data_IF_617951898627
#
_entry.id   IF_617951898627
#
_cell.length_a   1.000
_cell.length_b   1.000
_cell.length_c   1.000
_cell.angle_alpha   90.00
_cell.angle_beta   90.00
_cell.angle_gamma   90.00
#
_symmetry.space_group_name_H-M   'P 1'
#
loop_
_entity.id
_entity.type
_entity.pdbx_description
1 polymer ?
#
# COMPACT_ATOMS: atom_id res chain seq x y z
N UNK A 1 -1.21 27.91 -1.15
CA UNK A 1 -1.75 26.67 -1.18
C UNK A 1 -2.13 26.65 -2.99
N UNK A 2 -2.03 25.48 -3.70
CA UNK A 2 -2.54 25.52 -4.89
C UNK A 2 -4.02 25.23 -5.18
N UNK A 3 -4.66 25.91 -5.95
CA UNK A 3 -6.05 25.86 -6.43
C UNK A 3 -6.18 26.00 -8.06
N UNK A 4 -7.25 25.52 -8.33
CA UNK A 4 -8.21 25.19 -9.58
C UNK A 4 -8.90 25.52 -9.48
N UNK A 5 -9.80 26.49 -10.32
CA UNK A 5 -11.29 27.21 -10.94
C UNK A 5 -11.76 25.28 -11.64
N UNK A 6 -12.86 24.88 -11.21
CA UNK A 6 -13.83 24.32 -11.93
C UNK A 6 -15.10 24.37 -11.84
N UNK A 7 -16.03 23.69 -12.93
CA UNK A 7 -17.56 24.09 -13.26
C UNK A 7 -18.10 23.00 -12.47
N UNK A 8 -18.84 23.54 -11.56
CA UNK A 8 -19.77 22.77 -11.13
C UNK A 8 -20.63 21.71 -12.01
N UNK A 9 -20.76 20.71 -11.84
CA UNK A 9 -21.42 19.42 -13.25
C UNK A 9 -22.91 19.98 -13.04
N UNK A 10 -23.60 20.67 -12.27
CA UNK A 10 -25.02 20.92 -12.17
C UNK A 10 -25.58 22.07 -12.26
N UNK A 11 -24.58 23.66 -12.50
CA UNK A 11 -25.08 24.58 -12.46
C UNK A 11 -23.95 25.16 -13.40
N UNK A 12 -22.85 24.72 -13.91
CA UNK A 12 -21.79 25.26 -14.64
C UNK A 12 -20.66 26.22 -13.92
N UNK A 13 -21.05 26.90 -12.25
CA UNK A 13 -20.81 27.76 -11.84
C UNK A 13 -19.38 27.70 -11.55
N UNK A 14 -18.62 28.55 -11.81
CA UNK A 14 -17.06 28.40 -11.07
C UNK A 14 -16.89 27.96 -9.46
N UNK A 15 -16.14 26.72 -9.41
CA UNK A 15 -15.76 26.41 -7.71
C UNK A 15 -14.34 26.65 -7.90
N UNK A 16 -14.30 26.26 -6.51
CA UNK A 16 -12.47 26.50 -6.16
C UNK A 16 -12.17 25.27 -5.54
N UNK A 17 -11.13 24.36 -6.11
CA UNK A 17 -10.88 23.15 -5.87
C UNK A 17 -9.25 23.53 -5.56
N UNK A 18 -8.84 23.23 -3.98
CA UNK A 18 -7.54 22.86 -3.70
C UNK A 18 -6.96 21.49 -3.92
N UNK A 19 -5.76 21.63 -4.52
CA UNK A 19 -4.67 20.56 -5.11
C UNK A 19 -3.80 20.50 -4.08
N UNK A 20 -4.45 19.35 -3.24
CA UNK A 20 -3.42 18.97 -2.19
C UNK A 20 -2.98 17.26 -2.40
N UNK A 21 -2.05 16.82 -1.96
CA UNK A 21 -1.68 15.78 -2.06
C UNK A 21 -2.39 14.75 -1.32
N UNK A 22 -2.99 13.60 -2.20
CA UNK A 22 -4.25 12.78 -1.04
C UNK A 22 -3.44 11.66 -0.29
N UNK A 23 -4.09 11.84 1.01
CA UNK A 23 -3.12 10.47 2.15
C UNK A 23 -3.50 8.94 1.54
N UNK A 24 -2.68 8.34 1.38
CA UNK A 24 -2.84 7.07 1.10
C UNK A 24 -2.03 6.13 2.16
N UNK A 25 -2.33 5.10 2.34
CA UNK A 25 -1.52 3.64 2.97
C UNK A 25 -1.40 2.39 2.47
N UNK A 26 -0.03 2.35 2.69
CA UNK A 26 0.50 0.87 1.92
C UNK A 26 0.85 0.09 2.85
N UNK A 27 0.48 -1.31 3.00
CA UNK A 27 0.98 -2.50 4.11
C UNK A 27 1.52 -3.38 3.72
N UNK A 28 2.51 -3.13 4.06
CA UNK A 28 3.62 -4.42 4.04
C UNK A 28 3.30 -5.64 5.31
N UNK A 29 2.73 -6.87 4.31
CA UNK A 29 1.79 -7.53 5.13
C UNK A 29 2.87 -8.73 5.09
N UNK A 30 3.36 -9.54 6.16
CA UNK A 30 3.94 -10.48 6.57
C UNK A 30 3.73 -11.74 6.70
N UNK A 31 3.45 -13.02 6.10
CA UNK A 31 2.76 -14.16 6.21
C UNK A 31 3.84 -15.19 6.00
N UNK A 32 3.85 -16.26 6.94
CA UNK A 32 4.69 -17.07 6.87
C UNK A 32 3.74 -18.26 5.42
N UNK A 33 4.64 -18.68 4.65
CA UNK A 33 4.63 -19.55 3.53
C UNK A 33 4.57 -21.02 4.08
N UNK A 34 3.91 -21.93 3.22
CA UNK A 34 4.00 -23.37 3.08
C UNK A 34 5.40 -23.94 3.29
N UNK A 35 5.60 -24.63 4.58
CA UNK A 35 7.67 -24.60 4.56
C UNK A 35 8.31 -23.73 5.88
N UNK A 36 7.05 -22.43 6.06
CA UNK A 36 8.11 -22.04 7.45
C UNK A 36 8.72 -20.46 7.40
N UNK A 37 9.20 -20.34 5.60
CA UNK A 37 9.77 -19.08 5.41
C UNK A 37 8.56 -18.01 5.20
N UNK A 38 8.72 -16.84 5.75
CA UNK A 38 8.66 -15.48 5.83
C UNK A 38 8.48 -14.93 4.60
N UNK A 39 7.10 -14.47 4.10
CA UNK A 39 7.06 -13.79 2.57
C UNK A 39 6.56 -12.48 2.92
N UNK A 40 5.84 -11.86 2.10
CA UNK A 40 5.30 -10.72 1.71
C UNK A 40 3.65 -10.96 1.17
N UNK A 41 3.04 -10.23 1.44
CA UNK A 41 1.46 -10.88 0.74
C UNK A 41 1.54 -9.49 -0.45
N UNK A 42 1.35 -9.67 -1.72
CA UNK A 42 1.15 -9.11 -2.64
C UNK A 42 -0.02 -9.67 -3.39
N UNK A 43 -0.83 -8.32 -4.45
CA UNK A 43 -2.04 -8.13 -4.68
C UNK A 43 -1.82 -7.78 -5.94
N UNK A 44 -2.16 -8.57 -7.15
CA UNK A 44 -2.65 -8.59 -8.51
C UNK A 44 -3.60 -7.47 -8.97
N UNK A 45 -3.31 -6.27 -9.06
CA UNK A 45 -3.78 -5.13 -9.49
C UNK A 45 -5.16 -5.33 -10.46
N UNK A 46 -6.36 -5.15 -10.67
CA UNK A 46 -7.24 -5.65 -11.61
C UNK A 46 -7.37 -4.02 -12.73
N UNK A 47 -7.14 -2.99 -11.80
CA UNK A 47 -7.10 -1.56 -12.55
C UNK A 47 -5.38 -1.01 -12.62
N UNK A 48 -5.44 0.09 -13.75
CA UNK A 48 -4.31 0.95 -14.16
C UNK A 48 -3.64 1.43 -12.53
N UNK A 49 -2.36 1.30 -12.25
CA UNK A 49 -1.04 0.79 -12.84
C UNK A 49 -1.35 -0.47 -13.02
N UNK A 50 -1.46 -1.16 -13.84
CA UNK A 50 -1.25 -3.26 -13.88
C UNK A 50 0.13 -3.28 -13.10
N UNK A 51 -0.06 -4.63 -12.27
CA UNK A 51 0.67 -5.17 -12.18
C UNK A 51 0.64 -5.82 -10.38
N UNK A 52 1.77 -6.21 -9.77
CA UNK A 52 1.76 -6.60 -8.80
C UNK A 52 1.65 -5.43 -7.46
N UNK A 53 1.29 -5.37 -6.56
CA UNK A 53 1.20 -4.48 -5.44
C UNK A 53 1.19 -4.82 -4.03
N UNK A 54 1.50 -3.93 -3.57
CA UNK A 54 1.47 -3.67 -1.64
C UNK A 54 0.39 -3.85 -1.72
N UNK A 55 -0.94 -4.32 -0.96
CA UNK A 55 -1.78 -3.97 -0.29
C UNK A 55 -2.18 -2.27 0.17
N UNK A 56 -2.97 -1.71 -0.20
CA UNK A 56 -3.22 -0.14 0.22
C UNK A 56 -4.31 0.15 -0.40
N UNK A 57 -4.37 2.06 -0.04
CA UNK A 57 -5.51 2.70 -0.66
C UNK A 57 -5.54 4.01 -0.01
N UNK A 58 -6.80 4.53 -0.62
CA UNK A 58 -6.86 5.99 0.15
C UNK A 58 -7.46 5.85 1.50
N UNK A 59 -6.93 6.69 2.01
CA UNK A 59 -7.51 7.52 3.35
C UNK A 59 -8.66 7.75 3.33
N UNK A 60 -9.97 7.08 4.13
CA UNK A 60 -11.08 8.03 3.94
C UNK A 60 -11.54 8.76 5.02
N UNK A 61 -12.32 10.25 4.72
CA UNK A 61 -12.47 10.86 5.48
C UNK A 61 -13.16 10.52 6.91
N UNK A 62 -12.48 10.69 7.99
CA UNK A 62 -12.80 10.51 9.55
C UNK A 62 -12.09 9.12 9.83
N UNK A 63 -11.58 8.50 9.02
CA UNK A 63 -10.58 7.54 9.58
C UNK A 63 -9.21 7.81 10.06
N UNK A 64 -8.67 6.85 10.94
CA UNK A 64 -7.00 6.95 11.19
C UNK A 64 -6.31 6.40 9.60
N UNK A 65 -4.80 6.57 9.83
CA UNK A 65 -4.36 5.51 9.05
C UNK A 65 -3.88 4.09 9.10
N UNK A 66 -4.43 3.73 10.89
CA UNK A 66 -3.97 3.00 11.09
C UNK A 66 -5.40 2.17 10.82
N UNK A 67 -6.54 2.81 11.05
CA UNK A 67 -8.04 2.10 10.80
C UNK A 67 -7.61 2.05 9.17
N UNK A 68 -7.43 2.92 8.46
CA UNK A 68 -7.28 2.74 6.84
C UNK A 68 -6.63 1.11 6.24
N UNK A 69 -5.37 1.22 6.98
CA UNK A 69 -4.38 0.23 7.02
C UNK A 69 -4.99 -1.08 6.98
N UNK A 70 -6.05 -1.11 8.57
CA UNK A 70 -6.26 -2.12 8.56
C UNK A 70 -7.93 -2.69 7.96
N UNK A 71 -8.71 -1.87 7.44
CA UNK A 71 -9.86 -1.79 6.82
C UNK A 71 -9.05 -2.35 4.93
N UNK A 72 -8.05 -1.76 4.37
CA UNK A 72 -7.38 -2.09 2.91
C UNK A 72 -6.64 -3.20 3.25
N UNK A 73 -6.39 -3.69 4.61
CA UNK A 73 -5.43 -4.81 4.22
C UNK A 73 -6.90 -6.38 4.08
N UNK A 74 -7.75 -6.09 4.88
CA UNK A 74 -9.10 -7.06 5.18
C UNK A 74 -10.01 -6.89 3.61
N UNK A 75 -10.03 -5.69 3.31
CA UNK A 75 -10.85 -5.66 1.76
C UNK A 75 -9.90 -6.29 0.96
N UNK A 76 -8.75 -6.59 0.78
CA UNK A 76 -8.19 -6.62 -0.51
C UNK A 76 -7.47 -7.94 -0.10
N UNK A 77 -7.16 -8.73 0.75
CA UNK A 77 -6.46 -9.68 0.89
C UNK A 77 -7.15 -11.11 2.14
N UNK A 78 -8.25 -9.95 2.83
CA UNK A 78 -8.99 -10.95 3.73
C UNK A 78 -9.09 -11.24 4.84
N UNK A 79 -7.45 -10.89 5.19
CA UNK A 79 -6.42 -10.88 7.03
C UNK A 79 -6.79 -9.83 7.19
N UNK A 80 -6.96 -10.41 8.82
CA UNK A 80 -6.54 -9.50 9.88
C UNK A 80 -4.80 -9.35 9.82
N UNK A 81 -4.70 -7.96 11.18
CA UNK A 81 -3.17 -8.04 11.05
C UNK A 81 -3.10 -7.78 12.59
N UNK A 82 -1.66 -8.05 12.83
CA UNK A 82 -1.39 -8.41 14.32
C UNK A 82 0.02 -7.84 14.24
N UNK A 83 0.78 -6.87 15.16
CA UNK A 83 1.60 -5.96 15.48
C UNK A 83 1.75 -5.01 14.10
N UNK A 84 0.90 -4.51 13.99
CA UNK A 84 0.95 -3.62 13.30
C UNK A 84 1.45 -2.09 13.26
N UNK A 85 2.70 -1.30 12.87
CA UNK A 85 3.53 -0.52 12.80
C UNK A 85 3.78 0.20 11.80
N UNK A 86 4.30 1.60 11.93
CA UNK A 86 4.13 2.57 10.84
C UNK A 86 6.01 2.01 10.41
N UNK A 87 6.33 2.37 9.11
CA UNK A 87 7.71 2.04 8.51
C UNK A 87 8.00 3.53 8.21
N UNK A 88 7.74 3.99 6.76
CA UNK A 88 7.99 5.10 6.15
C UNK A 88 6.79 5.95 6.03
N UNK A 89 6.94 7.27 5.74
CA UNK A 89 6.50 7.86 4.52
C UNK A 89 7.12 8.04 3.40
N UNK A 90 6.06 7.72 2.64
CA UNK A 90 6.81 7.77 0.32
C UNK A 90 6.02 9.09 -0.15
N UNK A 91 6.47 9.65 -0.87
CA UNK A 91 5.62 11.67 -0.54
C UNK A 91 6.36 11.75 -1.86
N UNK A 92 7.09 11.00 -2.72
CA UNK A 92 7.68 11.45 -4.59
C UNK A 92 5.94 12.10 -5.20
N UNK A 93 5.69 13.29 -5.68
CA UNK A 93 5.02 13.52 -6.37
C UNK A 93 4.63 13.07 -7.66
N UNK A 94 5.17 12.22 -8.49
CA UNK A 94 5.55 11.00 -9.59
C UNK A 94 4.99 9.71 -9.15
N UNK A 95 5.26 9.32 -7.74
CA UNK A 95 4.99 8.01 -7.15
C UNK A 95 3.88 7.09 -8.11
N UNK A 96 2.50 8.25 -7.88
CA UNK A 96 1.41 7.79 -8.54
C UNK A 96 1.41 8.66 -9.96
N UNK A 97 0.70 7.96 -11.11
CA UNK A 97 0.72 8.47 -11.97
C UNK A 97 -0.23 9.59 -11.57
N UNK A 98 -1.37 9.07 -11.51
CA UNK A 98 -3.04 9.55 -11.06
C UNK A 98 -3.02 10.98 -10.87
N UNK A 99 -2.32 10.87 -9.69
CA UNK A 99 -2.03 12.28 -9.06
C UNK A 99 -1.50 11.96 -8.16
N UNK A 100 -0.66 13.26 -7.11
CA UNK A 100 0.17 13.93 -6.29
C UNK A 100 -0.90 12.91 -4.53
N UNK A 101 0.16 11.67 -4.41
CA UNK A 101 -0.49 10.90 -2.83
C UNK A 101 0.93 10.96 -2.23
N UNK A 102 0.50 11.04 -0.92
CA UNK A 102 1.51 10.95 0.16
C UNK A 102 1.22 9.25 0.71
N UNK A 103 2.04 8.42 0.88
CA UNK A 103 1.61 6.95 1.63
C UNK A 103 2.20 7.05 2.79
N UNK A 104 1.53 6.57 3.57
CA UNK A 104 2.07 6.22 4.78
C UNK A 104 2.34 4.99 4.63
N UNK A 105 3.59 3.96 4.64
CA UNK A 105 3.72 2.33 4.55
C UNK A 105 3.44 1.90 6.33
N UNK A 106 2.81 0.91 6.38
CA UNK A 106 2.74 -0.18 7.41
C UNK A 106 3.51 -1.40 7.34
N UNK A 107 3.96 -1.74 8.32
CA UNK A 107 4.52 -3.05 8.28
C UNK A 107 3.59 -4.21 9.38
N UNK A 108 3.00 -5.51 9.12
CA UNK A 108 2.11 -5.40 10.07
C UNK A 108 2.26 -7.33 9.81
N UNK A 109 1.86 -8.27 10.75
CA UNK A 109 1.81 -9.92 10.46
C UNK A 109 0.35 -10.21 10.32
N UNK A 110 0.28 -10.98 9.00
CA UNK A 110 -0.87 -11.20 8.56
C UNK A 110 -1.80 -12.72 9.26
N UNK A 111 -2.91 -12.22 9.33
CA UNK A 111 -3.35 -13.26 10.29
C UNK A 111 -4.85 -13.83 9.84
N UNK A 112 -4.85 -14.89 9.65
CA UNK A 112 -6.03 -15.84 8.65
C UNK A 112 -6.12 -16.10 7.66
N UNK A 113 -6.48 -16.42 6.90
CA UNK A 113 -6.83 -17.24 5.44
C UNK A 113 -6.29 -16.18 3.94
N UNK A 114 -5.44 -16.29 3.62
CA UNK A 114 -5.38 -15.49 2.06
C UNK A 114 -6.17 -15.80 1.38
N UNK A 115 -7.08 -14.30 1.20
CA UNK A 115 -8.13 -14.83 -0.07
C UNK A 115 -8.17 -13.19 -1.17
N UNK A 116 -8.12 -13.31 -2.19
CA UNK A 116 -8.35 -11.77 -3.00
C UNK A 116 -9.77 -11.15 -2.99
N UNK A 117 -9.29 -9.89 -2.67
CA UNK A 117 -11.10 -9.00 -2.35
C UNK A 117 -11.10 -8.66 -3.92
N UNK A 118 -11.90 -8.19 -3.84
CA UNK A 118 -12.67 -7.95 -4.87
C UNK A 118 -12.23 -7.05 -6.07
N UNK A 119 -11.48 -6.19 -5.49
CA UNK A 119 -10.58 -5.05 -6.49
C UNK A 119 -9.12 -5.98 -6.92
N UNK A 120 -8.89 -6.83 -6.33
CA UNK A 120 -8.16 -7.64 -6.97
C UNK A 120 -8.01 -8.93 -7.36
N UNK A 121 -7.43 -9.41 -8.32
CA UNK A 121 -7.61 -10.35 -9.55
C UNK A 121 -6.72 -11.77 -9.05
N UNK A 122 -5.90 -11.42 -7.88
CA UNK A 122 -5.45 -12.24 -7.28
C UNK A 122 -4.56 -12.11 -6.11
N UNK A 123 -4.31 -12.81 -5.00
CA UNK A 123 -3.20 -12.48 -3.83
C UNK A 123 -2.65 -13.35 -3.67
N UNK A 124 -1.09 -13.23 -3.32
CA UNK A 124 0.00 -14.57 -2.98
C UNK A 124 0.90 -13.65 -1.78
N UNK A 125 1.76 -14.92 -1.53
CA UNK A 125 3.04 -14.69 -0.62
C UNK A 125 4.12 -14.86 -1.75
N UNK A 126 5.05 -13.69 -1.18
CA UNK A 126 6.49 -13.72 -2.08
C UNK A 126 7.32 -13.98 -1.32
N UNK A 127 8.50 -14.65 -1.63
CA UNK A 127 9.61 -14.48 -0.50
C UNK A 127 10.43 -13.32 -1.11
N UNK A 128 11.39 -12.26 -0.13
CA UNK A 128 12.49 -11.39 -0.78
C UNK A 128 13.17 -12.01 -1.95
N UNK A 129 13.64 -12.72 -2.29
CA UNK A 129 14.24 -13.47 -3.63
C UNK A 129 13.40 -13.79 -5.02
N UNK A 130 11.87 -13.70 -4.67
CA UNK A 130 10.94 -14.28 -6.26
C UNK A 130 10.11 -12.83 -5.94
N UNK A 131 10.39 -11.90 -5.91
CA UNK A 131 9.42 -10.96 -6.28
C UNK A 131 8.58 -10.95 -7.42
N UNK A 132 7.90 -10.92 -8.16
CA UNK A 132 7.37 -10.86 -9.24
C UNK A 132 7.71 -9.51 -9.80
N UNK A 133 7.82 -9.08 -11.09
CA UNK A 133 7.47 -8.23 -11.73
C UNK A 133 6.84 -7.71 -12.96
N UNK A 134 6.14 -6.87 -13.14
CA UNK A 134 6.16 -5.31 -12.61
C UNK A 134 5.38 -5.18 -11.41
N UNK A 135 6.40 -4.39 -10.54
CA UNK A 135 5.76 -3.93 -9.44
C UNK A 135 4.85 -2.91 -9.82
N UNK A 136 3.52 -2.67 -9.00
CA UNK A 136 2.51 -0.61 -9.50
C UNK A 136 3.64 -0.05 -9.04
N UNK A 137 3.44 0.99 -9.11
CA UNK A 137 3.75 2.34 -8.38
C UNK A 137 5.70 2.87 -7.82
N UNK A 138 5.51 2.94 -6.81
CA UNK A 138 7.18 3.04 -6.26
C UNK A 138 7.20 1.47 -5.55
N UNK A 139 6.14 1.26 -5.06
CA UNK A 139 6.42 -0.47 -4.72
C UNK A 139 7.41 -1.36 -4.61
N UNK A 140 8.16 -1.16 -5.46
CA UNK A 140 9.71 -2.17 -5.84
C UNK A 140 10.95 -0.93 -4.67
N UNK A 141 11.03 0.08 -4.85
CA UNK A 141 11.68 0.84 -3.95
C UNK A 141 10.93 0.39 -2.49
N UNK A 142 9.98 0.75 -2.21
CA UNK A 142 8.99 0.87 -0.85
C UNK A 142 9.83 -1.01 -0.10
N UNK A 143 9.79 -2.22 -0.75
CA UNK A 143 10.22 -2.97 -0.34
C UNK A 143 11.59 -3.09 -0.90
N UNK A 144 12.34 -2.78 -1.42
CA UNK A 144 13.69 -2.64 -0.82
C UNK A 144 14.41 -1.94 -0.07
N UNK A 145 13.67 -1.09 0.69
CA UNK A 145 14.28 -0.22 1.48
C UNK A 145 13.54 -1.11 2.49
N UNK A 146 12.58 -2.13 2.72
CA UNK A 146 11.95 -2.46 4.07
C UNK A 146 13.14 -3.86 4.17
N UNK A 147 13.42 -4.60 3.00
CA UNK A 147 14.37 -5.61 3.28
C UNK A 147 16.02 -4.85 3.76
N UNK A 148 16.14 -4.07 3.11
CA UNK A 148 17.06 -3.23 3.30
C UNK A 148 17.65 -3.24 4.96
N UNK A 149 16.44 -2.71 5.61
CA UNK A 149 16.27 -3.16 6.85
C UNK A 149 16.58 -3.78 8.32
N UNK A 150 16.12 -5.39 7.39
CA UNK A 150 16.48 -6.47 7.93
C UNK A 150 17.35 -6.69 7.84
N UNK A 151 18.10 -6.45 6.99
CA UNK A 151 19.87 -7.01 7.17
C UNK A 151 20.49 -5.92 7.70
N UNK A 152 20.01 -4.97 8.45
CA UNK A 152 20.71 -4.13 9.24
C UNK A 152 20.77 -4.43 10.55
N UNK A 153 19.33 -5.08 10.64
CA UNK A 153 18.90 -6.06 12.03
C UNK A 153 19.67 -6.95 12.55
N UNK A 154 20.21 -8.34 11.56
CA UNK A 154 21.43 -9.27 11.68
C UNK A 154 22.49 -9.26 12.12
N UNK A 155 23.28 -7.90 11.74
CA UNK A 155 24.47 -7.82 12.41
C UNK A 155 24.88 -6.93 13.44
N UNK A 156 23.91 -7.07 14.25
CA UNK A 156 24.34 -6.40 15.99
C UNK A 156 24.16 -7.35 16.66
N UNK A 157 24.69 -8.40 16.96
CA UNK A 157 24.87 -9.80 17.65
C UNK A 157 25.81 -10.32 17.68
N UNK A 158 26.87 -9.63 17.98
CA UNK A 158 28.60 -10.49 18.79
C UNK A 158 29.19 -9.41 19.81
#
# INVERSE_FOLDING_TARGET
MKTKNVLCPQCGTPVVQYLNPVPTVDIIIEMARKGGETGIVLIRRKNDPAGWAIPGGFVDYGETLEQAALREAKEETGLGLDNLRQFRAYSDPARDPRRHTISMVFVGQGKGTLKAGDDAASAAVFPEGDLPVPLAFDHAEILRDYFGTKKGKGNKGE
#
